data_IF_300149329246
#
_entry.id   IF_300149329246
#
_cell.length_a   1.000
_cell.length_b   1.000
_cell.length_c   1.000
_cell.angle_alpha   90.00
_cell.angle_beta   90.00
_cell.angle_gamma   90.00
#
_symmetry.space_group_name_H-M   'P 1'
#
loop_
_entity.id
_entity.type
_entity.pdbx_description
1 polymer ?
#
# COMPACT_ATOMS: atom_id res chain seq x y z
N UNK A 1 -0.75 13.52 10.65
CA UNK A 1 -0.41 12.42 11.50
C UNK A 1 0.69 12.72 12.38
N UNK A 2 0.56 12.25 13.74
CA UNK A 2 2.23 12.43 14.65
C UNK A 2 2.84 11.59 14.60
N UNK A 3 4.15 11.87 14.39
CA UNK A 3 5.06 10.53 14.75
C UNK A 3 4.77 9.62 15.20
N UNK A 4 4.73 8.33 14.60
CA UNK A 4 4.81 6.83 15.72
C UNK A 4 3.32 6.55 16.08
N UNK A 5 2.46 6.79 15.33
CA UNK A 5 0.94 6.44 15.57
C UNK A 5 0.80 5.08 14.90
N UNK A 6 0.05 4.60 15.47
CA UNK A 6 -0.81 3.46 14.90
C UNK A 6 -2.02 3.60 13.93
N UNK A 7 -2.70 3.71 13.23
CA UNK A 7 -3.95 3.82 12.93
C UNK A 7 -4.59 2.24 12.83
N UNK A 8 -5.90 2.08 13.06
CA UNK A 8 -6.56 0.89 12.38
C UNK A 8 -7.88 1.10 11.17
N UNK A 9 -8.48 1.07 10.43
CA UNK A 9 -9.26 1.23 9.64
C UNK A 9 -9.90 -0.55 9.35
N UNK A 10 -11.29 0.13 9.92
CA UNK A 10 -12.39 -1.21 10.62
C UNK A 10 -13.37 -0.71 10.17
N UNK A 11 -14.44 -2.33 9.24
CA UNK A 11 -15.88 -1.62 9.21
C UNK A 11 -15.77 -3.73 8.37
N UNK A 12 -16.80 -3.83 7.69
CA UNK A 12 -17.59 -4.47 7.54
C UNK A 12 -16.79 -5.63 6.22
N UNK A 13 -17.18 -6.37 5.55
CA UNK A 13 -16.63 -7.07 4.42
C UNK A 13 -17.48 -6.38 3.18
N UNK A 14 -16.32 -6.39 2.28
CA UNK A 14 -16.99 -4.95 1.13
C UNK A 14 -17.17 -3.45 1.11
N UNK A 15 -16.82 -3.08 2.85
CA UNK A 15 -16.67 -2.08 2.53
C UNK A 15 -15.66 -1.02 1.92
N UNK A 16 -14.71 -1.50 1.35
CA UNK A 16 -13.51 -0.73 0.66
C UNK A 16 -12.61 -0.54 1.54
N UNK A 17 -12.10 -1.36 2.51
CA UNK A 17 -11.30 -1.25 3.16
C UNK A 17 -9.55 -1.60 2.74
N UNK A 18 -10.00 -2.78 1.95
CA UNK A 18 -8.90 -3.42 0.59
C UNK A 18 -8.61 -2.69 -0.20
N UNK A 19 -9.81 -1.59 -0.70
CA UNK A 19 -9.41 -0.34 -2.35
C UNK A 19 -8.48 0.40 -1.63
N UNK A 20 -8.87 1.06 -0.28
CA UNK A 20 -8.37 2.02 0.08
C UNK A 20 -6.83 1.60 0.51
N UNK A 21 -6.77 0.65 1.13
CA UNK A 21 -5.18 0.21 1.55
C UNK A 21 -4.36 0.49 0.31
N UNK A 22 -4.77 -0.57 -0.73
CA UNK A 22 -4.37 -0.44 -2.35
C UNK A 22 -3.81 1.11 -3.11
N UNK A 23 -5.20 2.09 -2.87
CA UNK A 23 -4.95 3.55 -3.16
C UNK A 23 -4.06 4.06 -2.54
N UNK A 24 -3.87 4.03 -1.54
CA UNK A 24 -2.71 4.47 -0.13
C UNK A 24 -0.82 3.66 -0.53
N UNK A 25 -1.14 2.33 -1.27
CA UNK A 25 0.18 2.19 -1.47
C UNK A 25 0.32 2.44 -3.55
N UNK A 26 -0.27 2.47 -3.64
CA UNK A 26 -0.48 3.36 -5.40
C UNK A 26 -0.31 1.92 -5.91
N UNK A 27 -1.09 1.31 -5.42
CA UNK A 27 -1.09 0.09 -6.46
C UNK A 27 -2.33 0.19 -7.30
N UNK A 28 -3.47 1.02 -6.87
CA UNK A 28 -4.62 1.20 -7.65
C UNK A 28 -4.74 3.20 -7.91
N UNK A 29 -5.98 3.60 -8.54
CA UNK A 29 -5.78 4.69 -8.95
C UNK A 29 -7.18 5.06 -8.20
N UNK A 30 -6.98 6.23 -7.49
CA UNK A 30 -8.45 6.80 -6.65
C UNK A 30 -9.05 7.66 -8.07
N UNK A 31 -10.64 7.53 -8.29
CA UNK A 31 -11.32 7.94 -9.21
C UNK A 31 -10.93 9.68 -8.82
N UNK A 32 -11.06 10.27 -8.07
CA UNK A 32 -10.96 11.45 -7.28
C UNK A 32 -9.93 11.58 -6.49
N UNK A 33 -9.10 12.76 -6.62
CA UNK A 33 -8.70 13.86 -4.88
C UNK A 33 -7.15 13.10 -4.94
N UNK A 34 -6.38 13.26 -4.47
CA UNK A 34 -5.03 12.96 -4.12
C UNK A 34 -4.32 12.25 -3.01
N UNK A 35 -3.78 11.69 -3.12
CA UNK A 35 -2.89 10.44 -1.59
C UNK A 35 -1.71 11.57 -1.93
N UNK A 36 -1.02 11.86 -0.52
CA UNK A 36 0.34 12.39 -0.09
C UNK A 36 1.44 11.32 0.88
N UNK A 37 2.09 11.21 0.52
CA UNK A 37 3.14 10.65 1.21
C UNK A 37 4.68 10.99 1.75
N UNK A 38 5.07 11.16 2.73
CA UNK A 38 6.02 12.08 3.16
C UNK A 38 6.25 13.68 2.35
N UNK A 39 4.76 14.02 2.84
CA UNK A 39 4.90 15.71 2.17
C UNK A 39 4.80 15.59 0.42
N UNK A 40 4.68 14.47 -0.52
CA UNK A 40 4.96 14.63 -1.99
C UNK A 40 3.36 13.61 -2.36
N UNK A 41 2.85 14.20 -3.42
CA UNK A 41 1.93 13.54 -3.69
C UNK A 41 2.48 12.42 -4.48
N UNK A 42 1.61 11.03 -4.38
CA UNK A 42 1.66 10.20 -5.31
C UNK A 42 0.45 9.97 -5.97
N UNK A 43 -0.30 10.17 -6.23
CA UNK A 43 -1.20 10.20 -7.41
C UNK A 43 -1.11 10.43 -8.52
N UNK A 44 -1.04 9.47 -9.59
CA UNK A 44 -1.01 10.00 -11.40
C UNK A 44 0.46 9.61 -11.27
N UNK A 45 1.70 9.60 -10.50
CA UNK A 45 2.82 9.21 -10.64
C UNK A 45 3.19 7.81 -11.90
N UNK A 46 4.02 7.65 -12.94
CA UNK A 46 4.77 6.26 -13.40
C UNK A 46 4.95 5.49 -11.98
N UNK A 47 5.33 4.47 -12.78
CA UNK A 47 6.41 3.52 -12.00
C UNK A 47 7.40 3.66 -11.41
N UNK A 48 8.13 4.71 -12.26
CA UNK A 48 9.57 5.01 -11.93
C UNK A 48 9.44 5.96 -11.00
N UNK A 49 8.39 6.77 -11.19
CA UNK A 49 8.78 8.33 -10.04
C UNK A 49 7.79 7.15 -8.63
N UNK A 50 7.19 6.35 -8.87
CA UNK A 50 6.59 5.72 -7.32
C UNK A 50 7.84 4.84 -6.65
N UNK A 51 8.80 4.27 -7.70
CA UNK A 51 9.73 3.30 -7.20
C UNK A 51 10.90 3.97 -5.85
N UNK A 52 10.65 5.07 -6.09
CA UNK A 52 11.49 5.04 -4.10
C UNK A 52 10.84 5.54 -3.26
N UNK A 53 9.55 6.14 -3.69
CA UNK A 53 8.04 6.05 -2.35
C UNK A 53 8.08 4.81 -1.71
N UNK A 54 7.62 3.63 -2.92
CA UNK A 54 7.49 2.47 -2.30
C UNK A 54 8.81 1.34 -1.51
N UNK A 55 9.82 2.31 -1.71
CA UNK A 55 10.93 1.39 -0.78
C UNK A 55 10.21 1.65 0.57
N UNK A 56 9.68 2.69 1.04
CA UNK A 56 9.25 3.44 2.30
C UNK A 56 8.31 2.77 2.47
N UNK A 57 6.95 2.14 2.17
CA UNK A 57 6.14 1.29 2.15
C UNK A 57 6.49 -0.03 2.65
N UNK A 58 6.43 -0.62 3.51
CA UNK A 58 6.20 -1.99 3.76
C UNK A 58 4.60 -2.85 3.95
N UNK A 59 4.67 -4.01 3.37
CA UNK A 59 3.10 -4.28 3.49
C UNK A 59 3.04 -5.69 3.55
N UNK A 60 2.26 -5.89 4.56
CA UNK A 60 1.74 -7.66 4.72
C UNK A 60 0.51 -7.80 4.55
N UNK A 61 0.21 -8.10 2.93
CA UNK A 61 -0.70 -8.56 2.89
C UNK A 61 -2.02 -10.03 4.13
N UNK A 62 -3.27 -9.67 3.81
CA UNK A 62 -4.42 -10.71 5.10
C UNK A 62 -3.99 -12.02 4.17
N UNK A 63 -3.57 -12.20 3.07
CA UNK A 63 -3.22 -13.73 2.57
C UNK A 63 -1.18 -13.55 2.01
N UNK A 64 -0.50 -13.71 3.20
CA UNK A 64 0.87 -13.85 3.01
C UNK A 64 1.35 -14.99 2.13
N UNK A 65 0.43 -15.77 2.68
CA UNK A 65 1.13 -17.72 1.49
C UNK A 65 1.00 -17.56 0.09
N UNK A 66 -0.09 -16.67 -0.30
CA UNK A 66 -0.74 -16.83 -2.13
C UNK A 66 0.45 -15.69 -2.03
N UNK A 67 0.99 -14.62 -1.62
CA UNK A 67 2.56 -13.93 -2.30
C UNK A 67 3.85 -15.10 -2.05
N UNK A 68 3.39 -15.78 -2.45
CA UNK A 68 5.23 -17.11 -2.55
C UNK A 68 4.93 -17.52 -3.08
N UNK A 69 6.51 -17.81 -4.30
CA UNK A 69 6.54 -18.53 -5.01
C UNK A 69 6.93 -20.16 -4.60
N UNK A 70 6.34 -21.00 -3.83
CA UNK A 70 6.94 -22.21 -3.18
C UNK A 70 8.31 -22.90 -5.12
N UNK A 71 8.39 -22.46 -6.00
CA UNK A 71 9.75 -22.57 -6.27
C UNK A 71 10.88 -21.85 -5.99
N UNK A 72 11.01 -20.68 -5.23
CA UNK A 72 11.85 -19.95 -4.14
C UNK A 72 11.89 -19.95 -2.77
N UNK A 73 12.94 -20.35 -2.25
CA UNK A 73 13.42 -20.85 -0.98
C UNK A 73 13.82 -19.82 -0.30
N UNK A 74 13.46 -19.37 0.71
CA UNK A 74 14.03 -18.73 1.42
C UNK A 74 15.37 -18.31 2.18
N UNK A 75 16.12 -17.94 1.32
CA UNK A 75 17.71 -17.66 2.20
C UNK A 75 17.58 -17.38 3.19
N UNK A 76 18.77 -17.83 3.85
CA UNK A 76 18.53 -17.56 5.57
C UNK A 76 19.75 -16.19 6.26
#
# INVERSE_FOLDING_TARGET
MAPSQSVALVGRSGCGKSTLARMILALDRPTSGSIRFRGGTITGKSEAELKPARRDMQVVFQDPYGSFDPRQKVEK
#
